data_IF_130012960975
#
_entry.id   IF_130012960975
#
_cell.length_a   1.000
_cell.length_b   1.000
_cell.length_c   1.000
_cell.angle_alpha   90.00
_cell.angle_beta   90.00
_cell.angle_gamma   90.00
#
_symmetry.space_group_name_H-M   'P 1'
#
loop_
_entity.id
_entity.type
_entity.pdbx_description
1 polymer ?
#
# COMPACT_ATOMS: atom_id res chain seq x y z
N UNK A 1 -8.79 0.78 21.33
CA UNK A 1 -8.08 1.98 20.57
C UNK A 1 -8.88 2.74 20.34
N UNK A 2 -10.65 2.35 19.88
CA UNK A 2 -11.71 3.65 20.43
C UNK A 2 -12.07 3.47 21.67
N UNK A 3 -12.17 4.70 22.29
CA UNK A 3 -12.22 5.36 23.61
C UNK A 3 -13.87 4.96 24.06
N UNK A 4 -14.45 5.13 23.06
CA UNK A 4 -15.98 5.20 23.51
C UNK A 4 -17.07 4.41 22.09
N UNK A 5 -17.54 3.21 22.56
CA UNK A 5 -18.19 2.61 21.76
C UNK A 5 -19.08 3.36 20.78
N UNK A 6 -19.95 4.05 20.80
CA UNK A 6 -20.70 5.18 19.69
C UNK A 6 -19.95 5.75 18.98
N UNK A 7 -18.04 5.93 19.07
CA UNK A 7 -17.26 5.94 17.85
C UNK A 7 -16.86 5.09 16.83
N UNK A 8 -17.27 4.12 17.67
CA UNK A 8 -17.07 2.55 16.53
C UNK A 8 -17.51 2.85 14.69
N UNK A 9 -18.69 3.23 15.17
CA UNK A 9 -19.66 3.29 13.86
C UNK A 9 -18.69 4.39 12.98
N UNK A 10 -19.03 5.39 13.43
CA UNK A 10 -18.57 6.58 12.77
C UNK A 10 -16.69 6.54 12.05
N UNK A 11 -16.09 6.17 12.98
CA UNK A 11 -14.53 5.94 12.96
C UNK A 11 -14.54 5.02 11.91
N UNK A 12 -15.33 3.32 11.93
CA UNK A 12 -14.67 2.25 11.31
C UNK A 12 -15.04 2.52 10.05
N UNK A 13 -16.78 2.90 9.49
CA UNK A 13 -16.88 3.03 8.20
C UNK A 13 -16.63 4.52 7.77
N UNK A 14 -16.57 5.54 8.21
CA UNK A 14 -15.73 7.15 7.92
C UNK A 14 -14.80 6.89 7.61
N UNK A 15 -13.89 5.85 8.23
CA UNK A 15 -12.16 5.01 7.54
C UNK A 15 -12.88 4.32 6.36
N UNK A 16 -13.37 3.80 6.44
CA UNK A 16 -13.84 2.87 5.30
C UNK A 16 -14.02 3.41 3.90
N UNK A 17 -15.04 4.29 4.33
CA UNK A 17 -15.84 5.46 3.14
C UNK A 17 -14.53 6.23 2.50
N UNK A 18 -13.32 6.50 3.17
CA UNK A 18 -12.44 7.54 2.97
C UNK A 18 -11.41 6.68 2.38
N UNK A 19 -11.04 5.16 2.54
CA UNK A 19 -10.31 4.09 1.73
C UNK A 19 -11.09 4.11 0.17
N UNK A 20 -12.15 3.96 0.48
CA UNK A 20 -13.08 3.47 -1.08
C UNK A 20 -12.84 4.51 -1.76
N UNK A 21 -12.67 5.64 -1.72
CA UNK A 21 -12.66 7.51 -2.04
C UNK A 21 -11.01 7.24 -2.74
N UNK A 22 -10.25 6.66 -2.02
CA UNK A 22 -8.71 6.77 -2.54
C UNK A 22 -8.39 5.16 -3.36
N UNK A 23 -8.96 4.37 -3.29
CA UNK A 23 -9.30 2.85 -3.96
C UNK A 23 -9.85 4.06 -5.22
N UNK A 24 -11.00 4.50 -5.53
CA UNK A 24 -11.56 5.19 -6.75
C UNK A 24 -10.90 5.64 -7.57
N UNK A 25 -10.13 6.75 -6.47
CA UNK A 25 -9.23 7.50 -7.78
C UNK A 25 -7.81 7.05 -7.84
N UNK A 26 -6.71 5.91 -7.52
CA UNK A 26 -6.82 5.45 -7.80
C UNK A 26 -6.69 4.59 -9.07
N UNK A 27 -8.05 4.06 -9.37
CA UNK A 27 -8.41 3.39 -10.87
C UNK A 27 -8.79 4.28 -11.70
N UNK A 28 -8.86 6.08 -11.33
CA UNK A 28 -9.32 7.14 -12.18
C UNK A 28 -7.69 7.21 -12.79
N UNK A 29 -6.57 7.42 -11.75
CA UNK A 29 -5.53 7.57 -12.03
C UNK A 29 -4.74 6.55 -12.97
N UNK A 30 -5.08 5.59 -12.76
CA UNK A 30 -4.61 4.69 -13.51
C UNK A 30 -4.89 4.25 -15.15
N UNK A 31 -6.29 4.77 -15.34
CA UNK A 31 -6.94 4.67 -16.77
C UNK A 31 -6.87 5.68 -16.85
N UNK A 32 -6.45 6.91 -16.65
CA UNK A 32 -5.60 8.02 -17.50
C UNK A 32 -4.22 7.60 -18.84
N UNK A 33 -3.87 6.56 -17.95
CA UNK A 33 -2.09 6.36 -18.58
C UNK A 33 -2.99 5.97 -20.23
N UNK A 34 -2.05 5.76 -20.62
CA UNK A 34 -2.00 4.90 -21.40
C UNK A 34 -1.48 3.64 -21.59
N UNK A 35 -2.38 2.29 -22.22
CA UNK A 35 -2.02 1.31 -21.53
C UNK A 35 -0.95 0.74 -21.90
N UNK A 36 -0.24 0.98 -22.53
CA UNK A 36 1.53 0.90 -23.23
C UNK A 36 2.03 1.39 -21.62
N UNK A 37 1.84 2.23 -21.81
CA UNK A 37 2.74 3.40 -20.71
C UNK A 37 2.32 2.72 -19.24
N UNK A 38 1.46 2.35 -18.83
CA UNK A 38 0.84 1.65 -17.50
C UNK A 38 1.64 0.10 -17.93
N UNK A 39 1.06 -0.77 -18.83
CA UNK A 39 2.10 -2.30 -18.65
C UNK A 39 3.46 -1.64 -18.47
N UNK A 40 4.58 -0.75 -18.90
CA UNK A 40 5.49 -0.39 -19.10
C UNK A 40 5.91 -0.36 -17.98
N UNK A 41 5.28 0.59 -17.14
CA UNK A 41 5.72 0.15 -15.08
C UNK A 41 5.02 -0.62 -14.57
N UNK A 42 4.02 -1.38 -14.88
CA UNK A 42 3.79 -2.60 -13.92
C UNK A 42 4.57 -4.07 -14.33
N UNK A 43 5.04 -3.88 -15.68
CA UNK A 43 5.73 -5.23 -15.98
C UNK A 43 7.21 -5.01 -15.90
N UNK A 44 7.48 -6.48 -15.74
CA UNK A 44 9.01 -6.36 -16.09
C UNK A 44 9.17 -5.98 -17.67
N UNK A 45 10.67 -5.61 -18.00
CA UNK A 45 11.19 -5.28 -19.27
C UNK A 45 10.87 -6.45 -20.03
N UNK A 46 11.58 -7.38 -19.71
CA UNK A 46 11.70 -8.71 -20.62
C UNK A 46 10.19 -9.15 -20.93
N UNK A 47 9.29 -9.09 -19.91
CA UNK A 47 8.60 -9.64 -20.14
C UNK A 47 6.91 -8.71 -20.99
N UNK A 48 7.29 -7.61 -20.33
CA UNK A 48 7.12 -6.32 -21.75
C UNK A 48 7.16 -6.05 -23.30
N UNK A 49 8.49 -6.48 -23.52
CA UNK A 49 9.00 -6.36 -24.84
C UNK A 49 8.19 -7.64 -25.25
N UNK A 50 7.57 -8.49 -24.81
CA UNK A 50 6.82 -9.70 -25.40
C UNK A 50 5.71 -9.55 -25.65
N UNK A 51 4.98 -8.26 -25.10
CA UNK A 51 3.81 -7.85 -25.43
C UNK A 51 3.74 -7.14 -26.74
N UNK A 52 4.51 -6.38 -27.66
CA UNK A 52 4.41 -6.02 -28.81
C UNK A 52 4.11 -4.76 -28.61
N UNK A 53 3.75 -3.92 -27.73
CA UNK A 53 3.25 -3.10 -27.48
C UNK A 53 4.37 -1.50 -27.31
N UNK A 54 4.70 -0.37 -27.77
CA UNK A 54 5.28 0.84 -27.69
C UNK A 54 5.09 1.86 -26.60
N UNK A 55 5.56 2.05 -25.64
CA UNK A 55 5.27 3.39 -24.95
C UNK A 55 5.25 4.42 -25.78
N UNK A 56 4.36 5.88 -25.27
CA UNK A 56 4.01 6.65 -25.89
C UNK A 56 4.75 7.26 -24.72
N UNK A 57 4.51 7.96 -23.48
CA UNK A 57 4.62 9.10 -22.70
C UNK A 57 6.00 9.00 -21.79
N UNK A 58 6.02 7.21 -21.25
CA UNK A 58 6.94 7.03 -20.18
C UNK A 58 8.12 7.40 -20.22
N UNK A 59 9.24 7.88 -21.03
CA UNK A 59 10.36 7.82 -21.36
C UNK A 59 10.52 9.45 -21.11
N UNK A 60 9.33 9.91 -21.55
CA UNK A 60 9.54 11.40 -21.30
C UNK A 60 8.98 11.96 -20.04
N UNK A 61 8.47 11.31 -19.27
CA UNK A 61 7.73 11.17 -17.87
C UNK A 61 9.15 10.78 -16.97
N UNK A 62 9.63 10.12 -17.42
CA UNK A 62 11.12 9.23 -16.63
C UNK A 62 11.71 10.37 -16.69
N UNK A 63 11.93 11.24 -17.96
CA UNK A 63 12.99 12.62 -17.71
C UNK A 63 12.50 13.77 -17.00
N UNK A 64 11.12 13.98 -17.23
CA UNK A 64 10.68 15.32 -15.75
C UNK A 64 10.75 14.73 -14.95
N UNK A 65 10.52 13.25 -14.55
CA UNK A 65 10.62 12.81 -12.87
C UNK A 65 12.24 12.92 -12.48
N UNK A 66 12.87 12.73 -13.44
CA UNK A 66 14.01 12.40 -13.21
C UNK A 66 14.73 11.01 -12.25
N UNK A 67 13.55 10.14 -12.41
CA UNK A 67 13.61 8.87 -12.19
C UNK A 67 13.29 7.60 -13.77
N UNK A 68 13.90 6.55 -13.28
CA UNK A 68 13.21 5.46 -14.45
C UNK A 68 11.99 5.14 -13.96
N UNK A 69 11.02 5.11 -14.70
CA UNK A 69 9.68 4.87 -14.50
C UNK A 69 9.46 3.14 -14.75
N UNK A 70 9.87 2.51 -15.94
CA UNK A 70 9.59 1.32 -16.21
C UNK A 70 10.16 0.48 -15.50
N UNK A 71 9.24 -0.69 -15.50
CA UNK A 71 9.43 -1.85 -14.51
C UNK A 71 9.86 -1.99 -13.25
N UNK A 72 8.95 -0.48 -12.93
CA UNK A 72 9.18 -0.61 -11.46
C UNK A 72 6.99 -1.21 -10.55
N UNK A 73 7.33 -2.21 -11.05
CA UNK A 73 5.99 -2.84 -10.55
C UNK A 73 5.27 -2.40 -8.78
N UNK A 74 4.68 -2.68 -8.78
CA UNK A 74 3.82 -2.36 -7.04
C UNK A 74 3.06 -1.23 -7.01
N UNK A 75 2.00 -0.37 -8.59
CA UNK A 75 1.03 0.12 -7.83
C UNK A 75 1.59 1.48 -8.05
N UNK A 76 2.25 1.98 -6.95
CA UNK A 76 2.27 3.37 -6.48
C UNK A 76 2.89 4.34 -7.66
N UNK A 77 4.01 3.45 -8.72
CA UNK A 77 4.45 4.28 -9.67
C UNK A 77 3.38 4.95 -10.86
N UNK A 78 1.93 3.92 -10.60
CA UNK A 78 1.41 4.17 -11.91
C UNK A 78 0.82 5.03 -11.00
N UNK A 79 0.14 5.26 -10.17
CA UNK A 79 -1.04 5.85 -9.27
C UNK A 79 0.07 7.61 -9.47
N UNK A 80 1.28 7.42 -8.85
CA UNK A 80 1.85 8.76 -8.78
C UNK A 80 1.77 9.57 -10.55
N UNK A 81 2.39 8.54 -10.93
CA UNK A 81 2.60 8.94 -12.79
C UNK A 81 0.96 9.22 -13.31
N UNK A 82 -0.38 8.66 -12.89
CA UNK A 82 -1.66 8.97 -13.57
C UNK A 82 -1.98 10.09 -12.97
N UNK A 83 -1.69 10.10 -11.69
CA UNK A 83 -2.19 11.89 -10.76
C UNK A 83 -1.15 13.17 -11.53
N UNK A 84 -0.37 12.82 -11.41
CA UNK A 84 0.62 13.77 -11.89
C UNK A 84 0.23 14.16 -13.36
N UNK A 85 -0.35 13.20 -13.95
CA UNK A 85 -0.44 13.20 -16.02
C UNK A 85 -2.06 14.39 -16.02
N UNK A 86 -2.79 14.08 -14.95
CA UNK A 86 -3.57 14.35 -14.90
C UNK A 86 -3.57 16.11 -14.37
N UNK A 87 -3.18 16.24 -13.19
CA UNK A 87 -2.67 17.84 -12.97
C UNK A 87 -1.52 18.59 -13.78
N UNK A 88 -1.01 17.95 -14.80
CA UNK A 88 0.05 18.46 -15.56
C UNK A 88 -0.67 19.71 -16.70
N UNK A 89 -2.16 18.70 -16.88
CA UNK A 89 -2.93 19.31 -17.41
C UNK A 89 -3.60 20.45 -17.85
N UNK A 90 -3.68 21.20 -16.34
CA UNK A 90 -3.60 22.26 -15.89
C UNK A 90 -3.32 23.28 -16.42
N UNK A 91 -3.36 24.63 -16.76
CA UNK A 91 -2.59 25.69 -17.87
C UNK A 91 -1.69 26.06 -16.43
N UNK A 92 -1.01 26.25 -16.62
CA UNK A 92 0.77 26.08 -16.44
C UNK A 92 1.47 25.48 -15.69
N UNK A 93 0.76 24.20 -15.43
CA UNK A 93 0.89 23.43 -14.49
C UNK A 93 1.63 22.08 -15.35
N UNK A 94 2.34 22.37 -16.11
CA UNK A 94 2.88 21.20 -17.35
C UNK A 94 4.55 21.08 -17.03
N UNK A 95 5.45 22.09 -16.13
CA UNK A 95 6.92 22.04 -15.58
C UNK A 95 6.62 21.82 -14.31
N UNK A 96 5.72 21.05 -13.33
CA UNK A 96 5.64 20.90 -12.24
C UNK A 96 4.86 19.25 -12.09
N UNK A 97 5.05 18.76 -13.39
CA UNK A 97 4.97 17.28 -13.39
C UNK A 97 5.69 16.54 -12.18
N UNK A 98 7.05 16.74 -12.41
CA UNK A 98 7.83 15.88 -11.89
C UNK A 98 7.74 16.37 -9.95
N UNK A 99 7.16 17.54 -9.79
CA UNK A 99 6.47 18.16 -8.40
C UNK A 99 5.31 17.29 -7.94
N UNK A 100 4.16 17.00 -8.75
CA UNK A 100 2.85 16.49 -8.46
C UNK A 100 3.21 14.85 -7.89
N UNK A 101 4.12 14.44 -9.42
CA UNK A 101 4.38 12.61 -9.29
C UNK A 101 5.24 12.91 -7.56
N UNK A 102 6.57 13.61 -7.04
CA UNK A 102 7.13 13.27 -5.85
C UNK A 102 6.26 13.40 -4.77
N UNK A 103 5.23 14.34 -4.91
CA UNK A 103 4.22 14.92 -3.76
C UNK A 103 3.30 13.25 -3.86
N UNK A 104 3.15 12.84 -4.42
CA UNK A 104 1.98 11.53 -4.70
C UNK A 104 2.81 10.50 -3.97
N UNK A 105 4.31 9.84 -4.79
CA UNK A 105 4.48 9.19 -3.81
C UNK A 105 4.91 9.33 -2.53
N UNK A 106 5.62 10.58 -2.00
CA UNK A 106 5.64 10.99 -0.61
C UNK A 106 4.31 10.45 0.05
N UNK A 107 3.45 11.24 -0.26
CA UNK A 107 1.37 10.69 0.15
C UNK A 107 1.38 9.67 0.37
N UNK A 108 1.67 8.45 -0.70
CA UNK A 108 1.69 6.92 -0.29
C UNK A 108 2.87 6.14 0.50
N UNK A 109 3.56 7.15 0.54
CA UNK A 109 4.50 6.25 1.56
C UNK A 109 4.51 5.97 3.24
N UNK A 110 3.58 7.65 3.51
CA UNK A 110 3.03 8.45 4.74
C UNK A 110 1.91 7.39 4.92
N UNK A 111 1.23 7.29 3.98
CA UNK A 111 -0.13 6.49 3.60
C UNK A 111 0.49 4.79 4.28
N UNK A 112 0.97 4.06 3.68
CA UNK A 112 1.80 3.15 3.51
C UNK A 112 2.28 3.02 5.53
N UNK A 113 2.95 3.58 5.61
CA UNK A 113 3.50 3.93 7.11
C UNK A 113 2.46 3.53 8.28
N UNK A 114 1.65 4.51 8.12
CA UNK A 114 0.47 4.74 8.99
C UNK A 114 -0.61 3.18 8.89
N UNK A 115 -0.47 2.17 8.01
CA UNK A 115 -0.48 1.45 7.92
C UNK A 115 0.08 0.26 8.24
N UNK A 116 1.52 0.15 8.41
CA UNK A 116 2.11 -0.45 8.98
C UNK A 116 2.44 -0.19 10.68
N UNK A 117 2.18 0.84 11.21
CA UNK A 117 2.35 1.29 12.45
C UNK A 117 0.47 0.35 13.07
N UNK A 118 -0.57 0.63 12.10
CA UNK A 118 -2.05 0.19 12.86
C UNK A 118 -1.78 -1.60 12.81
N UNK A 119 -0.95 -1.79 11.96
CA UNK A 119 -1.10 -3.12 11.32
C UNK A 119 -0.44 -4.03 12.47
N UNK A 120 0.66 -3.84 12.85
CA UNK A 120 1.65 -4.42 13.77
C UNK A 120 1.25 -4.07 14.98
N UNK A 121 0.58 -2.92 15.89
CA UNK A 121 -0.29 -3.38 16.75
C UNK A 121 -1.59 -3.69 16.99
N UNK A 122 -2.21 -3.78 16.35
CA UNK A 122 -3.08 -4.77 15.95
C UNK A 122 -2.64 -6.52 16.40
N UNK A 123 -1.22 -6.98 15.15
CA UNK A 123 -0.93 -8.13 15.51
C UNK A 123 -0.53 -8.43 16.45
N UNK A 124 0.30 -7.45 17.45
CA UNK A 124 0.70 -7.38 18.62
C UNK A 124 -0.48 -7.81 19.78
N UNK A 125 -1.22 -7.54 19.30
CA UNK A 125 -2.69 -7.39 20.27
C UNK A 125 -3.19 -8.73 20.66
N UNK A 126 -2.77 -9.58 18.87
CA UNK A 126 -3.34 -11.25 18.94
C UNK A 126 -2.20 -11.90 19.37
N UNK A 127 -0.82 -11.62 18.82
CA UNK A 127 0.18 -12.31 19.53
C UNK A 127 0.06 -11.99 21.20
N UNK A 128 0.36 -11.30 21.77
CA UNK A 128 -0.38 -11.06 22.89
C UNK A 128 -1.41 -12.02 23.75
N UNK A 129 -2.58 -12.20 23.06
CA UNK A 129 -3.89 -13.18 23.36
C UNK A 129 -2.95 -14.63 23.29
N UNK A 130 -2.84 -15.21 22.06
CA UNK A 130 -1.85 -16.73 21.90
C UNK A 130 -0.78 -16.44 23.14
N UNK A 131 -0.21 -15.47 23.18
CA UNK A 131 0.94 -15.91 24.50
C UNK A 131 0.28 -15.79 25.80
N UNK A 132 -0.99 -15.66 26.17
CA UNK A 132 -1.40 -15.67 27.34
C UNK A 132 -1.97 -16.42 27.60
N UNK A 133 -2.58 -17.36 26.91
CA UNK A 133 -2.74 -18.80 26.99
C UNK A 133 -2.07 -19.84 27.48
N UNK A 134 -0.38 -19.08 26.95
CA UNK A 134 1.02 -19.86 28.14
C UNK A 134 0.99 -19.58 29.25
N UNK A 135 0.99 -18.45 29.57
CA UNK A 135 1.10 -17.83 30.71
C UNK A 135 0.86 -16.38 30.87
N UNK A 136 -0.55 -16.31 31.69
CA UNK A 136 -1.44 -15.10 31.69
C UNK A 136 -0.99 -14.52 32.34
N UNK A 137 0.41 -13.81 32.55
CA UNK A 137 1.38 -12.29 32.49
C UNK A 137 1.08 -11.78 31.45
N UNK A 138 1.31 -12.14 30.25
CA UNK A 138 0.98 -11.97 28.41
C UNK A 138 -0.33 -11.28 28.16
N UNK A 139 -1.30 -11.75 28.61
CA UNK A 139 -2.27 -11.24 28.64
C UNK A 139 -2.99 -9.98 29.30
N UNK A 140 -1.75 -9.34 30.22
CA UNK A 140 -1.87 -7.84 31.23
C UNK A 140 -1.53 -7.05 29.67
N UNK A 141 -2.30 -6.06 29.18
CA UNK A 141 -1.35 -5.05 28.30
C UNK A 141 -0.61 -4.23 29.06
N UNK A 142 -0.17 -4.12 30.06
CA UNK A 142 0.69 -3.20 30.61
C UNK A 142 1.59 -4.31 30.69
N UNK A 143 1.75 -5.22 30.67
CA UNK A 143 3.63 -5.86 30.68
C UNK A 143 4.48 -5.54 29.97
N UNK A 144 4.84 -4.81 30.40
CA UNK A 144 6.27 -4.41 29.34
C UNK A 144 6.78 -5.11 29.10
N UNK A 145 7.50 -6.13 29.52
CA UNK A 145 8.50 -7.23 28.50
C UNK A 145 7.69 -7.87 27.69
N UNK A 146 6.42 -7.96 27.96
CA UNK A 146 5.52 -9.11 26.71
C UNK A 146 4.82 -8.43 25.58
N UNK A 147 4.92 -6.83 26.01
CA UNK A 147 4.28 -6.08 24.31
C UNK A 147 5.83 -5.95 24.00
N UNK A 148 7.14 -5.94 24.44
CA UNK A 148 8.20 -6.07 23.44
C UNK A 148 8.69 -6.91 22.95
N UNK A 149 8.22 -8.17 23.50
CA UNK A 149 8.66 -9.79 22.65
C UNK A 149 7.39 -10.10 22.04
N UNK A 150 6.02 -9.33 22.28
CA UNK A 150 5.16 -9.57 20.89
C UNK A 150 5.36 -8.71 19.85
N UNK A 151 5.70 -7.59 20.32
CA UNK A 151 6.17 -6.82 19.12
C UNK A 151 7.12 -7.05 18.35
N UNK A 152 8.57 -7.37 18.64
CA UNK A 152 9.53 -8.38 18.56
C UNK A 152 9.01 -8.96 17.50
N UNK A 153 8.42 -10.12 17.67
CA UNK A 153 7.79 -11.63 16.76
C UNK A 153 7.07 -10.65 15.58
N UNK A 154 6.41 -9.90 15.98
CA UNK A 154 5.77 -9.39 14.69
C UNK A 154 6.12 -8.49 13.82
N UNK A 155 7.17 -7.57 14.08
CA UNK A 155 8.31 -7.35 13.17
C UNK A 155 9.22 -8.51 12.76
N UNK A 156 9.81 -9.61 13.14
CA UNK A 156 10.68 -10.03 12.95
C UNK A 156 9.64 -10.92 11.53
N UNK A 157 8.38 -10.87 12.00
CA UNK A 157 7.35 -12.25 11.08
C UNK A 157 7.41 -10.93 9.79
N UNK A 158 7.39 -9.80 9.56
CA UNK A 158 7.12 -8.78 8.91
C UNK A 158 8.81 -8.91 8.07
N UNK A 159 9.29 -8.16 8.93
CA UNK A 159 11.24 -8.42 8.02
C UNK A 159 10.84 -9.63 7.63
N UNK A 160 11.15 -10.53 8.44
CA UNK A 160 11.25 -12.38 7.19
C UNK A 160 10.29 -12.31 5.88
N UNK A 161 8.72 -11.70 5.52
CA UNK A 161 8.12 -11.61 4.74
C UNK A 161 8.88 -10.92 3.67
N UNK A 162 9.27 -9.64 4.14
CA UNK A 162 10.04 -8.66 3.38
C UNK A 162 11.74 -8.87 2.94
N UNK A 163 12.26 -9.70 3.83
CA UNK A 163 13.61 -10.20 3.02
C UNK A 163 13.23 -11.50 2.28
N UNK A 164 12.32 -12.60 2.56
CA UNK A 164 12.34 -13.47 1.95
C UNK A 164 11.46 -13.54 0.66
N UNK A 165 10.27 -12.81 0.65
CA UNK A 165 8.87 -12.94 -0.37
C UNK A 165 9.77 -11.74 -1.43
N UNK A 166 8.68 -12.12 -2.52
CA UNK A 166 8.67 -11.45 -4.04
C UNK A 166 7.23 -11.06 -3.87
N UNK A 167 6.62 -9.85 -4.76
CA UNK A 167 5.41 -9.65 -4.76
C UNK A 167 4.27 -10.42 -5.38
N UNK A 168 5.34 -11.41 -6.45
CA UNK A 168 4.62 -12.34 -7.30
C UNK A 168 3.79 -13.64 -5.51
N UNK A 169 4.53 -13.91 -4.69
CA UNK A 169 4.51 -14.57 -3.21
C UNK A 169 3.18 -13.86 -2.29
N UNK A 170 3.59 -12.42 -2.07
CA UNK A 170 3.00 -11.72 -1.13
C UNK A 170 1.59 -11.68 -1.34
N UNK A 171 1.34 -11.03 -3.10
CA UNK A 171 0.13 -10.71 -3.36
C UNK A 171 -1.47 -11.58 -3.10
N UNK A 172 -1.21 -12.69 -3.73
CA UNK A 172 -1.99 -13.94 -3.29
C UNK A 172 -2.32 -14.49 -2.02
N UNK A 173 -1.50 -14.08 -1.00
CA UNK A 173 -1.50 -14.62 0.73
C UNK A 173 -2.71 -13.08 1.02
N UNK A 174 -2.33 -12.49 0.12
CA UNK A 174 -3.03 -11.43 0.82
C UNK A 174 -4.49 -11.17 0.18
N UNK A 175 -4.63 -11.39 -0.69
CA UNK A 175 -6.09 -11.98 -1.58
C UNK A 175 -6.52 -13.34 -0.98
N UNK A 176 -5.83 -13.87 -0.41
CA UNK A 176 -6.44 -15.44 0.15
C UNK A 176 -6.85 -14.77 1.65
N UNK A 177 -6.51 -14.12 2.50
CA UNK A 177 -6.98 -13.42 3.68
C UNK A 177 -7.98 -12.65 3.40
N UNK A 178 -7.86 -12.06 2.51
CA UNK A 178 -9.64 -10.57 2.46
C UNK A 178 -10.13 -11.59 2.59
N UNK A 179 -10.20 -12.81 1.19
CA UNK A 179 -11.55 -13.84 1.07
C UNK A 179 -11.93 -14.89 2.22
N UNK A 180 -11.00 -14.62 3.21
CA UNK A 180 -11.21 -15.85 4.09
C UNK A 180 -11.88 -14.79 5.38
N UNK A 181 -11.21 -13.58 5.51
CA UNK A 181 -11.94 -12.78 6.52
C UNK A 181 -13.37 -12.46 6.20
N UNK A 182 -13.64 -11.93 4.80
CA UNK A 182 -14.91 -12.19 3.99
C UNK A 182 -16.15 -13.04 4.58
N UNK A 183 -15.47 -14.14 3.92
CA UNK A 183 -16.29 -15.12 4.48
C UNK A 183 -16.27 -15.84 6.13
N UNK A 184 -15.61 -15.48 6.68
CA UNK A 184 -15.67 -15.52 8.32
C UNK A 184 -16.53 -14.33 8.91
N UNK A 185 -16.93 -13.27 8.39
CA UNK A 185 -17.75 -11.75 8.49
C UNK A 185 -19.16 -12.18 8.11
N UNK A 186 -19.43 -13.30 7.16
CA UNK A 186 -20.74 -13.37 6.89
C UNK A 186 -21.28 -14.99 7.70
#
# INVERSE_FOLDING_TARGET
LIDQEPDCRPIGYGAMLLEGLVGITSLVAAACLHPADYFAINVPEAAFAKLGMTPVEIDLMSQLVGEKLRGRTGGSVSLAAGIAQIFSQLPGAKALLGYFYHFIVMFEAVFILTTVDAGTRVARFLVQDVLGRLDGRFQRHDFKPGVWVASLLVVAMWGGFLYTGTITTLWPLLGIANQLLSATAL
#
